data_IF_337386341837
#
_entry.id   IF_337386341837
#
_cell.length_a   1.000
_cell.length_b   1.000
_cell.length_c   1.000
_cell.angle_alpha   90.00
_cell.angle_beta   90.00
_cell.angle_gamma   90.00
#
_symmetry.space_group_name_H-M   'P 1'
#
loop_
_entity.id
_entity.type
_entity.pdbx_description
1 polymer ?
#
# COMPACT_ATOMS: atom_id res chain seq x y z
N UNK A 1 2.80 11.24 0.50
CA UNK A 1 2.51 10.49 1.67
C UNK A 1 3.61 9.98 2.05
N UNK A 2 3.84 10.05 3.39
CA UNK A 2 4.94 9.49 4.10
C UNK A 2 4.13 8.40 5.16
N UNK A 3 4.09 6.92 4.62
CA UNK A 3 3.96 6.31 5.93
C UNK A 3 5.04 5.05 6.18
N UNK A 4 4.67 5.03 7.23
CA UNK A 4 5.37 4.01 7.92
C UNK A 4 5.93 2.97 7.40
N UNK A 5 7.38 2.69 6.65
CA UNK A 5 7.59 2.14 6.50
C UNK A 5 8.75 0.86 6.96
N UNK A 6 9.16 1.02 8.17
CA UNK A 6 9.95 0.30 8.73
C UNK A 6 10.27 0.49 10.27
N UNK A 7 10.09 -0.38 11.34
CA UNK A 7 9.82 0.02 12.56
C UNK A 7 10.42 -1.46 13.35
N UNK A 8 10.52 -0.94 14.19
CA UNK A 8 11.20 -2.54 15.69
C UNK A 8 9.36 -2.72 16.43
N UNK A 9 8.45 -3.92 16.57
CA UNK A 9 7.43 -3.83 16.78
C UNK A 9 7.88 -5.52 17.57
N UNK A 10 6.63 -5.47 18.51
CA UNK A 10 6.14 -6.62 19.18
C UNK A 10 5.57 -7.83 18.29
N UNK A 11 6.00 -8.74 18.39
CA UNK A 11 5.07 -10.01 17.62
C UNK A 11 5.33 -11.30 19.03
N UNK A 12 4.27 -11.31 19.34
CA UNK A 12 3.89 -12.48 20.82
C UNK A 12 4.74 -11.72 21.65
N UNK A 13 5.88 -13.28 22.51
CA UNK A 13 6.82 -12.34 23.45
C UNK A 13 8.24 -11.91 22.47
N UNK A 14 8.15 -11.36 21.45
CA UNK A 14 9.25 -11.59 20.57
C UNK A 14 9.88 -9.84 19.80
N UNK A 15 10.62 -9.44 20.62
CA UNK A 15 10.77 -7.97 19.55
C UNK A 15 10.84 -8.69 17.52
N UNK A 16 10.26 -8.02 16.90
CA UNK A 16 10.77 -7.72 15.61
C UNK A 16 11.24 -6.55 14.21
N UNK A 17 11.87 -6.38 13.78
CA UNK A 17 11.96 -5.32 12.75
C UNK A 17 11.09 -6.11 11.84
N UNK A 18 9.83 -5.16 11.26
CA UNK A 18 8.88 -5.61 10.63
C UNK A 18 9.65 -4.06 9.55
N UNK A 19 8.92 -4.66 8.28
CA UNK A 19 9.55 -3.99 6.81
C UNK A 19 8.61 -3.59 5.78
N UNK A 20 7.70 -2.74 5.27
CA UNK A 20 6.74 -2.70 4.64
C UNK A 20 6.97 -1.29 3.28
N UNK A 21 7.00 -2.43 2.31
CA UNK A 21 7.04 -1.37 1.09
C UNK A 21 6.05 -2.06 -0.01
N UNK A 22 5.37 -0.64 -0.18
CA UNK A 22 4.04 -1.10 -1.16
C UNK A 22 3.30 -2.20 -0.38
N UNK A 23 2.86 -3.22 -1.65
CA UNK A 23 2.15 -4.10 -0.80
C UNK A 23 3.03 -5.43 -0.55
N UNK A 24 4.12 -5.54 0.05
CA UNK A 24 4.75 -6.34 0.84
C UNK A 24 5.74 -6.25 2.22
N UNK A 25 4.93 -7.05 2.92
CA UNK A 25 5.56 -6.88 4.52
C UNK A 25 6.48 -8.02 4.84
N UNK A 26 7.93 -7.62 5.19
CA UNK A 26 8.53 -8.61 5.82
C UNK A 26 9.00 -8.23 7.28
N UNK A 27 8.86 -9.68 7.95
CA UNK A 27 9.03 -9.29 9.07
C UNK A 27 10.37 -10.47 9.78
N UNK A 28 11.30 -9.26 10.09
CA UNK A 28 12.32 -10.24 10.64
C UNK A 28 13.13 -9.92 12.26
N UNK A 29 13.76 -11.12 12.57
CA UNK A 29 14.15 -10.85 14.17
C UNK A 29 14.99 -9.92 14.10
N UNK A 30 14.41 -9.03 15.54
CA UNK A 30 15.16 -8.20 15.82
C UNK A 30 16.65 -8.25 16.12
N UNK A 31 16.99 -9.24 16.42
CA UNK A 31 18.21 -9.49 17.07
C UNK A 31 19.57 -9.77 15.98
N UNK A 32 18.71 -11.24 15.01
CA UNK A 32 19.36 -11.98 14.10
C UNK A 32 19.23 -11.34 12.84
N UNK A 33 18.67 -10.25 12.76
CA UNK A 33 18.08 -9.94 11.34
C UNK A 33 17.34 -11.04 10.33
N UNK A 34 17.21 -12.19 10.88
CA UNK A 34 16.58 -13.65 10.27
C UNK A 34 15.24 -13.27 9.82
N UNK A 35 14.61 -13.22 8.44
CA UNK A 35 13.84 -13.10 7.59
C UNK A 35 12.57 -14.56 8.41
N UNK A 36 11.75 -13.86 9.18
CA UNK A 36 10.77 -15.11 9.75
C UNK A 36 9.54 -14.89 9.22
N UNK A 37 8.93 -13.77 8.63
CA UNK A 37 7.71 -13.81 7.67
C UNK A 37 8.52 -12.99 6.36
N UNK A 38 7.60 -13.12 5.01
CA UNK A 38 7.52 -12.71 3.77
C UNK A 38 6.05 -12.62 3.36
N UNK A 39 5.55 -11.57 2.97
CA UNK A 39 4.09 -11.59 2.55
C UNK A 39 3.99 -10.61 1.79
N UNK A 40 2.94 -11.13 0.80
CA UNK A 40 2.41 -9.66 0.43
C UNK A 40 0.66 -9.91 0.53
N UNK A 41 0.48 -8.86 1.11
CA UNK A 41 -0.43 -7.84 1.53
C UNK A 41 -1.78 -7.73 0.17
N UNK A 42 -1.89 -9.07 -0.40
CA UNK A 42 -2.76 -8.76 -1.79
C UNK A 42 -4.20 -9.19 -0.87
N UNK A 43 -5.45 -8.60 -0.70
CA UNK A 43 -6.95 -9.08 -0.08
C UNK A 43 -6.57 -9.75 1.23
N UNK A 44 -6.00 -8.45 1.50
CA UNK A 44 -6.08 -8.96 3.35
C UNK A 44 -6.78 -7.86 3.83
N UNK A 45 -6.86 -7.98 5.21
CA UNK A 45 -6.84 -6.62 6.24
C UNK A 45 -6.03 -6.26 7.32
N UNK A 46 -6.22 -5.29 7.92
CA UNK A 46 -5.79 -5.29 9.00
C UNK A 46 -6.66 -4.55 9.76
N UNK A 47 -6.81 -4.97 10.93
CA UNK A 47 -8.15 -5.09 12.19
C UNK A 47 -7.40 -4.30 13.44
N UNK A 48 -8.04 -3.56 14.37
CA UNK A 48 -7.73 -3.30 15.97
C UNK A 48 -7.72 -4.27 16.14
N UNK A 49 -6.91 -5.06 17.38
CA UNK A 49 -6.88 -5.89 17.99
C UNK A 49 -7.41 -6.21 19.46
N UNK A 50 -7.71 -7.27 19.90
CA UNK A 50 -8.61 -7.44 20.85
C UNK A 50 -7.87 -6.80 22.46
N UNK A 51 -6.77 -5.63 22.20
CA UNK A 51 -6.20 -4.89 23.26
C UNK A 51 -5.49 -4.07 22.65
N UNK A 52 -4.70 -3.01 23.55
CA UNK A 52 -4.55 -1.63 23.39
C UNK A 52 -3.51 -1.68 22.30
N UNK A 53 -3.27 -1.00 21.75
CA UNK A 53 -2.33 -0.93 20.69
C UNK A 53 -1.87 -2.36 19.64
N UNK A 54 -2.63 -3.15 19.94
CA UNK A 54 -2.87 -4.20 18.89
C UNK A 54 -2.70 -4.36 17.76
N UNK A 55 -2.38 -4.85 16.95
CA UNK A 55 -2.77 -4.92 15.18
C UNK A 55 -3.11 -6.32 14.81
N UNK A 56 -4.17 -6.44 14.26
CA UNK A 56 -4.10 -7.85 13.83
C UNK A 56 -4.38 -7.54 11.86
N UNK A 57 -3.46 -8.26 11.32
CA UNK A 57 -3.09 -8.30 10.07
C UNK A 57 -3.79 -10.05 9.25
N UNK A 58 -4.92 -10.00 9.39
CA UNK A 58 -5.35 -11.07 8.20
C UNK A 58 -5.24 -11.12 6.62
N UNK A 59 -4.59 -12.08 6.28
CA UNK A 59 -3.68 -12.78 5.34
C UNK A 59 -4.45 -13.72 4.49
N UNK A 60 -5.56 -14.38 3.96
CA UNK A 60 -5.89 -15.76 3.32
C UNK A 60 -6.18 -16.42 4.42
N UNK A 61 -5.38 -17.62 5.21
CA UNK A 61 -5.51 -18.26 6.29
C UNK A 61 -4.36 -18.02 7.38
N UNK A 62 -3.61 -16.65 7.14
CA UNK A 62 -2.64 -16.57 8.21
C UNK A 62 -2.71 -14.89 8.77
N UNK A 63 -2.82 -15.38 9.85
CA UNK A 63 -3.15 -13.94 11.21
C UNK A 63 -1.66 -13.44 11.77
N UNK A 64 -1.50 -12.36 12.04
CA UNK A 64 0.07 -11.98 12.22
C UNK A 64 -0.70 -10.92 13.01
N UNK A 65 0.01 -11.41 14.49
CA UNK A 65 -0.54 -9.83 15.57
C UNK A 65 0.55 -9.55 15.99
N UNK A 66 0.63 -8.33 16.32
CA UNK A 66 1.44 -7.08 16.05
C UNK A 66 0.98 -6.26 16.95
N UNK A 67 2.46 -5.82 17.84
CA UNK A 67 1.66 -5.07 19.19
C UNK A 67 2.81 -3.68 19.23
N UNK A 68 2.24 -2.53 18.92
CA UNK A 68 3.10 -1.06 19.19
C UNK A 68 3.27 -0.97 20.63
N UNK A 69 4.39 -0.21 20.64
CA UNK A 69 4.80 0.36 22.25
C UNK A 69 4.05 1.18 22.59
N UNK A 70 3.63 2.82 21.49
CA UNK A 70 3.46 3.74 21.77
C UNK A 70 1.85 4.06 20.56
N UNK A 71 1.26 4.78 21.34
CA UNK A 71 -0.25 5.39 20.81
C UNK A 71 -0.14 5.71 19.16
N UNK A 72 1.21 6.82 19.21
CA UNK A 72 1.52 6.99 17.89
C UNK A 72 2.02 6.06 17.08
N UNK A 73 2.88 5.29 17.28
CA UNK A 73 3.53 4.27 16.43
C UNK A 73 2.09 3.07 16.39
N UNK A 74 1.58 3.16 17.06
CA UNK A 74 0.14 2.34 16.46
C UNK A 74 -0.66 2.67 15.45
N UNK A 75 -0.91 4.00 15.67
CA UNK A 75 -1.91 5.14 14.78
C UNK A 75 -0.99 5.01 13.19
N UNK A 76 0.42 5.03 13.08
CA UNK A 76 1.40 4.87 11.96
C UNK A 76 1.02 3.81 11.65
N UNK A 77 1.38 2.63 11.86
CA UNK A 77 1.34 1.44 11.16
C UNK A 77 -0.23 1.03 11.55
N UNK A 78 -0.82 1.37 11.62
CA UNK A 78 -2.36 0.96 11.37
C UNK A 78 -2.76 1.96 9.80
N UNK A 79 -2.47 3.22 9.67
CA UNK A 79 -2.36 4.38 8.92
C UNK A 79 -1.76 3.35 7.75
N UNK A 80 -0.43 2.66 7.90
CA UNK A 80 0.30 2.02 6.77
C UNK A 80 0.12 0.81 6.17
N UNK A 81 -0.26 0.16 6.96
CA UNK A 81 -1.10 -0.96 6.70
C UNK A 81 -2.33 -0.92 5.81
N UNK A 82 -3.34 0.07 6.46
CA UNK A 82 -4.72 0.64 5.52
C UNK A 82 -4.05 0.31 4.27
N UNK A 83 -3.15 1.36 3.90
CA UNK A 83 -2.72 2.06 2.84
C UNK A 83 -2.62 1.10 2.17
N UNK A 84 -1.54 0.01 2.32
CA UNK A 84 -1.02 -1.16 2.12
C UNK A 84 -2.14 -2.03 1.78
N UNK A 85 -3.52 -2.33 2.49
CA UNK A 85 -4.47 -3.16 1.96
C UNK A 85 -5.66 -2.57 1.18
N UNK A 86 -4.83 -1.15 0.89
CA UNK A 86 -6.02 -0.26 -0.66
C UNK A 86 -6.01 -1.38 -1.72
N UNK A 87 -6.97 -1.29 -3.01
CA UNK A 87 -7.32 -1.77 -3.85
C UNK A 87 -8.03 -1.33 -4.60
N UNK A 88 -7.77 -0.98 -5.64
CA UNK A 88 -8.50 -0.14 -6.43
C UNK A 88 -9.79 -0.38 -7.07
N UNK A 89 -10.09 -1.29 -7.02
CA UNK A 89 -11.40 -1.87 -7.36
C UNK A 89 -12.16 -1.21 -5.93
N UNK A 90 -11.87 -1.23 -4.92
CA UNK A 90 -12.73 -0.67 -3.94
C UNK A 90 -13.28 1.24 -4.22
N UNK A 91 -12.16 1.60 -4.81
CA UNK A 91 -12.41 3.09 -4.88
C UNK A 91 -12.91 3.78 -6.83
N UNK A 92 -12.52 2.52 -7.55
CA UNK A 92 -13.08 2.69 -8.84
C UNK A 92 -13.38 1.58 -9.31
N UNK A 93 -13.93 1.50 -10.68
CA UNK A 93 -14.65 0.57 -11.71
C UNK A 93 -13.83 0.64 -13.26
N UNK A 94 -13.44 -0.08 -12.87
CA UNK A 94 -12.36 -0.40 -13.80
C UNK A 94 -13.17 -0.62 -15.56
N UNK A 95 -13.65 -0.29 -16.56
CA UNK A 95 -13.96 -0.35 -17.64
C UNK A 95 -12.94 -0.42 -18.87
N UNK A 96 -13.27 -0.50 -20.13
CA UNK A 96 -12.54 -1.14 -21.42
C UNK A 96 -11.05 -0.02 -21.15
N UNK A 97 -10.26 -1.22 -22.28
CA UNK A 97 -8.84 -0.70 -22.34
C UNK A 97 -9.44 0.91 -23.56
N UNK A 98 -8.61 1.97 -23.25
CA UNK A 98 -9.01 2.88 -23.97
C UNK A 98 -7.72 3.89 -24.86
N UNK A 99 -6.34 2.56 -24.48
CA UNK A 99 -5.41 3.35 -24.82
C UNK A 99 -3.98 2.01 -24.02
N UNK A 100 -3.31 2.25 -25.20
CA UNK A 100 -2.24 1.42 -24.98
C UNK A 100 -0.58 1.44 -25.47
N UNK A 101 0.16 2.10 -24.32
CA UNK A 101 1.56 2.11 -24.74
C UNK A 101 3.09 0.62 -24.65
N UNK A 102 4.32 1.49 -24.77
CA UNK A 102 5.19 0.14 -24.75
C UNK A 102 5.08 -0.51 -23.12
N UNK A 103 4.66 0.48 -21.65
CA UNK A 103 4.98 0.26 -20.34
C UNK A 103 3.10 0.31 -19.71
N UNK A 104 2.99 1.10 -20.47
CA UNK A 104 1.18 0.88 -19.69
C UNK A 104 0.25 1.11 -20.48
N UNK A 105 -1.17 0.36 -20.30
CA UNK A 105 -2.36 0.60 -20.68
C UNK A 105 -3.71 1.44 -19.58
N UNK A 106 -4.26 2.25 -20.68
CA UNK A 106 -5.05 3.23 -20.31
C UNK A 106 -6.01 2.43 -20.39
N UNK A 107 -7.35 2.36 -19.00
CA UNK A 107 -8.44 2.10 -18.88
C UNK A 107 -9.59 2.95 -18.50
N UNK A 108 -10.61 3.13 -18.86
CA UNK A 108 -11.50 4.28 -18.52
C UNK A 108 -12.54 3.71 -17.62
N UNK A 109 -12.54 4.45 -16.73
CA UNK A 109 -12.90 4.26 -15.11
C UNK A 109 -14.02 5.15 -14.53
N UNK A 110 -14.56 5.02 -13.46
CA UNK A 110 -15.35 5.73 -12.97
C UNK A 110 -15.14 5.55 -11.23
N UNK A 111 -15.16 6.97 -10.46
CA UNK A 111 -15.17 7.15 -8.93
C UNK A 111 -16.24 6.24 -8.54
N UNK A 112 -16.34 5.56 -7.30
CA UNK A 112 -17.50 4.99 -6.78
C UNK A 112 -18.33 5.46 -5.79
N UNK A 113 -17.53 6.96 -5.26
CA UNK A 113 -17.67 7.79 -4.98
C UNK A 113 -19.17 8.53 -5.13
N UNK A 114 -18.86 9.05 -6.28
CA UNK A 114 -19.84 10.20 -6.77
C UNK A 114 -19.71 10.17 -8.46
N UNK A 115 -19.35 8.86 -8.92
CA UNK A 115 -19.55 8.34 -10.39
C UNK A 115 -18.70 8.97 -11.22
N UNK A 116 -17.92 10.10 -10.92
CA UNK A 116 -17.08 10.61 -11.93
C UNK A 116 -16.39 9.85 -12.73
N UNK A 117 -16.48 9.95 -14.12
CA UNK A 117 -15.64 9.55 -15.08
C UNK A 117 -13.91 9.96 -14.70
N UNK A 118 -13.51 8.60 -15.14
CA UNK A 118 -11.69 9.04 -14.94
C UNK A 118 -10.79 7.74 -16.15
N UNK A 119 -9.76 8.22 -16.19
CA UNK A 119 -8.46 7.77 -16.65
C UNK A 119 -7.91 6.68 -15.93
N UNK A 120 -7.80 5.40 -16.13
CA UNK A 120 -6.77 4.61 -14.84
C UNK A 120 -5.72 4.00 -15.94
N UNK A 121 -4.22 5.18 -15.53
CA UNK A 121 -3.12 3.85 -16.41
C UNK A 121 -2.54 3.29 -15.22
N UNK A 122 -2.66 2.09 -15.78
CA UNK A 122 -1.93 1.05 -15.36
C UNK A 122 -0.79 0.61 -16.23
N UNK A 123 0.35 0.68 -15.13
CA UNK A 123 2.09 0.64 -15.26
C UNK A 123 2.68 -0.71 -15.22
N UNK A 124 3.29 -1.12 -16.46
CA UNK A 124 4.00 -2.26 -15.62
C UNK A 124 5.68 -2.16 -15.15
N UNK A 125 5.18 -2.61 -13.79
CA UNK A 125 6.52 -2.23 -12.54
C UNK A 125 7.70 -3.21 -13.01
N UNK A 126 8.26 -3.20 -14.07
CA UNK A 126 9.24 -4.47 -14.63
C UNK A 126 10.90 -3.38 -14.44
N UNK A 127 11.66 -4.29 -14.24
CA UNK A 127 13.76 -3.87 -14.99
C UNK A 127 13.61 -2.41 -14.43
N UNK A 128 13.85 -1.33 -14.79
CA UNK A 128 14.44 -0.01 -14.63
C UNK A 128 12.90 1.12 -14.78
N UNK A 129 12.00 0.41 -15.19
CA UNK A 129 10.52 1.13 -15.60
C UNK A 129 10.42 1.70 -14.07
N UNK A 130 10.81 0.73 -13.09
CA UNK A 130 10.46 0.88 -11.57
C UNK A 130 10.40 2.37 -11.32
N UNK A 131 12.18 2.63 -11.16
CA UNK A 131 12.27 3.81 -10.68
C UNK A 131 11.82 5.38 -11.65
N UNK A 132 11.42 4.73 -12.92
CA UNK A 132 11.07 6.20 -13.69
C UNK A 132 9.35 5.99 -13.04
N UNK A 133 9.19 5.27 -12.98
CA UNK A 133 7.80 5.22 -12.30
C UNK A 133 7.53 6.42 -11.19
N UNK A 134 8.57 5.68 -10.10
CA UNK A 134 8.44 6.62 -8.89
C UNK A 134 8.39 8.11 -9.50
N UNK A 135 9.29 8.32 -9.90
CA UNK A 135 9.99 9.66 -10.15
C UNK A 135 8.52 10.66 -10.66
N UNK A 136 8.03 10.08 -11.66
CA UNK A 136 6.60 10.48 -12.71
C UNK A 136 5.71 10.34 -11.69
N UNK A 137 5.14 9.98 -10.92
CA UNK A 137 4.23 9.93 -9.68
C UNK A 137 4.48 10.71 -8.93
N UNK A 138 5.67 11.29 -8.70
CA UNK A 138 6.09 12.19 -7.35
C UNK A 138 5.71 13.62 -8.23
N UNK A 139 5.88 13.70 -9.10
CA UNK A 139 6.16 14.87 -9.96
C UNK A 139 4.41 14.97 -10.37
N UNK A 140 3.72 14.15 -10.48
CA UNK A 140 2.46 14.56 -11.12
C UNK A 140 1.72 14.42 -10.01
N UNK A 141 2.35 14.11 -8.74
CA UNK A 141 1.44 14.25 -7.54
C UNK A 141 1.50 15.40 -7.08
N UNK A 142 2.29 16.36 -7.51
CA UNK A 142 2.85 18.11 -7.01
C UNK A 142 2.41 18.98 -7.84
N UNK A 143 1.79 18.49 -9.18
CA UNK A 143 1.48 19.24 -10.39
C UNK A 143 -0.20 18.99 -10.18
N UNK A 144 -0.80 20.95 -10.03
CA UNK A 144 -2.25 21.09 -10.16
C UNK A 144 -2.40 22.32 -10.78
N UNK A 145 -3.03 22.28 -12.38
CA UNK A 145 -3.09 23.29 -13.27
C UNK A 145 -4.30 23.13 -13.97
N UNK A 146 -4.81 23.79 -14.15
CA UNK A 146 -6.42 23.71 -14.91
C UNK A 146 -6.19 23.12 -16.64
N UNK A 147 -4.99 23.54 -16.56
CA UNK A 147 -4.43 23.25 -18.55
C UNK A 147 -3.63 21.26 -18.01
N UNK A 148 -3.15 21.19 -17.07
CA UNK A 148 -2.80 19.78 -16.93
C UNK A 148 -3.85 18.57 -16.63
N UNK A 149 -3.73 17.69 -16.86
CA UNK A 149 -4.29 16.43 -15.96
C UNK A 149 -3.93 16.16 -14.85
N UNK A 150 -5.10 15.96 -13.73
CA UNK A 150 -4.88 16.04 -12.49
C UNK A 150 -4.44 14.51 -12.03
N UNK A 151 -3.43 14.29 -11.11
CA UNK A 151 -3.79 12.67 -10.68
C UNK A 151 -3.77 12.88 -9.02
N UNK A 152 -5.42 11.67 -9.39
CA UNK A 152 -6.09 11.63 -8.03
C UNK A 152 -5.94 10.51 -7.21
N UNK A 153 -5.45 9.67 -7.64
CA UNK A 153 -4.82 8.45 -6.56
C UNK A 153 -3.89 7.76 -7.25
N UNK A 154 -2.99 7.14 -6.58
CA UNK A 154 -2.47 5.96 -6.74
C UNK A 154 -2.20 4.90 -5.41
N UNK A 155 -2.45 3.83 -6.98
CA UNK A 155 -2.30 2.47 -6.36
C UNK A 155 -0.91 1.90 -6.71
N UNK A 156 -0.69 1.00 -5.88
CA UNK A 156 0.52 -0.74 -6.26
C UNK A 156 0.38 -1.68 -5.98
#
# INVERSE_FOLDING_TARGET
FQVKSSGVIRSRKKRRLVKLQGHRLTVLDAQTGDVKQDLYLSAGSVDAGPGDKVLTISIKTKKLILIAETETEYAEWLSSFTYAFRRIEQFYELGNEIGRGAFSIVRQGRMRENSKPVAIKVVRNVGEARFLHRNEIEILARVEHENIVQTHDVFE
#
